data_IF_147669667094
#
_entry.id   IF_147669667094
#
_cell.length_a   1.000
_cell.length_b   1.000
_cell.length_c   1.000
_cell.angle_alpha   90.00
_cell.angle_beta   90.00
_cell.angle_gamma   90.00
#
_symmetry.space_group_name_H-M   'P 1'
#
loop_
_entity.id
_entity.type
_entity.pdbx_description
1 polymer ?
#
# COMPACT_ATOMS: atom_id res chain seq x y z
N UNK A 1 8.75 -0.48 1.22
CA UNK A 1 9.69 -0.54 0.34
C UNK A 1 8.62 -0.26 -1.21
N UNK A 2 7.97 -0.84 -1.65
CA UNK A 2 7.38 -0.82 -3.12
C UNK A 2 6.61 0.87 -3.09
N UNK A 3 6.13 1.22 -2.20
CA UNK A 3 5.70 3.11 -2.05
C UNK A 3 6.96 4.20 -2.20
N UNK A 4 8.36 3.31 -2.30
CA UNK A 4 9.29 4.14 -2.63
C UNK A 4 9.56 3.35 -4.58
N UNK A 5 9.59 2.42 -4.48
CA UNK A 5 9.88 2.17 -6.02
C UNK A 5 8.75 3.10 -6.60
N UNK A 6 7.21 2.65 -6.49
CA UNK A 6 6.14 4.01 -7.20
C UNK A 6 6.66 5.39 -7.07
N UNK A 7 6.77 5.72 -6.24
CA UNK A 7 7.35 7.39 -5.43
C UNK A 7 8.34 7.56 -6.48
N UNK A 8 9.53 7.33 -6.63
CA UNK A 8 10.78 7.64 -7.71
C UNK A 8 10.14 7.15 -9.11
N UNK A 9 9.91 6.11 -9.35
CA UNK A 9 8.92 6.08 -10.61
C UNK A 9 8.34 7.13 -10.93
N UNK A 10 7.07 7.59 -10.25
CA UNK A 10 6.54 8.94 -10.78
C UNK A 10 7.22 9.78 -10.84
N UNK A 11 8.23 10.71 -10.22
CA UNK A 11 9.28 11.24 -10.34
C UNK A 11 10.22 11.28 -11.61
N UNK A 12 11.00 10.11 -11.83
CA UNK A 12 12.07 10.13 -12.73
C UNK A 12 11.58 9.20 -14.10
N UNK A 13 10.27 8.55 -14.20
CA UNK A 13 9.56 7.71 -15.20
C UNK A 13 10.81 6.95 -15.93
N UNK A 14 11.18 6.17 -14.97
CA UNK A 14 12.47 5.29 -15.32
C UNK A 14 11.94 3.91 -16.12
N UNK A 15 10.54 3.65 -15.69
CA UNK A 15 10.15 2.62 -16.29
C UNK A 15 9.26 2.53 -17.40
N UNK A 16 9.98 2.35 -18.87
CA UNK A 16 9.04 2.62 -19.79
C UNK A 16 7.88 1.80 -20.38
N UNK A 17 7.78 0.41 -19.61
CA UNK A 17 6.96 -0.11 -19.73
C UNK A 17 5.77 -0.72 -18.94
N UNK A 18 4.69 0.03 -19.36
CA UNK A 18 3.38 0.00 -18.36
C UNK A 18 3.18 -1.50 -17.73
N UNK A 19 3.24 -2.53 -18.49
CA UNK A 19 3.32 -3.99 -17.96
C UNK A 19 3.98 -4.01 -17.17
N UNK A 20 5.24 -3.65 -16.72
CA UNK A 20 5.90 -4.16 -15.33
C UNK A 20 5.01 -3.21 -14.04
N UNK A 21 4.41 -2.20 -14.23
CA UNK A 21 3.66 -1.10 -13.34
C UNK A 21 2.75 -2.10 -12.93
N UNK A 22 1.56 -2.74 -14.02
CA UNK A 22 0.49 -3.56 -13.39
C UNK A 22 0.62 -4.73 -13.03
N UNK A 23 2.24 -5.84 -13.44
CA UNK A 23 2.51 -6.55 -12.42
C UNK A 23 2.91 -6.40 -11.24
N UNK A 24 3.63 -5.09 -11.12
CA UNK A 24 3.88 -4.90 -9.70
C UNK A 24 2.84 -4.21 -8.68
N UNK A 25 1.65 -3.80 -9.13
CA UNK A 25 0.53 -3.03 -8.45
C UNK A 25 -0.41 -4.83 -8.23
N UNK A 26 -0.28 -5.34 -9.30
CA UNK A 26 -0.64 -6.82 -8.47
C UNK A 26 -0.53 -7.90 -7.55
N UNK A 27 0.95 -7.81 -7.71
CA UNK A 27 1.79 -8.58 -6.82
C UNK A 27 1.58 -7.46 -5.28
N UNK A 28 1.42 -6.85 -5.53
CA UNK A 28 1.21 -5.81 -3.81
C UNK A 28 0.07 -6.39 -3.52
N UNK A 29 -1.17 -5.57 -4.59
CA UNK A 29 -2.37 -5.98 -3.76
C UNK A 29 -2.32 -7.65 -3.68
N UNK A 30 -1.77 -8.97 -4.18
CA UNK A 30 -1.97 -10.18 -3.98
C UNK A 30 -1.36 -10.76 -2.79
N UNK A 31 0.10 -9.66 -2.19
CA UNK A 31 0.36 -9.89 -0.90
C UNK A 31 -0.33 -9.27 0.57
N UNK A 32 -0.75 -8.41 0.14
CA UNK A 32 -1.42 -7.31 0.95
C UNK A 32 -2.64 -8.35 1.46
N UNK A 33 -3.58 -9.08 0.21
CA UNK A 33 -4.62 -9.53 0.60
C UNK A 33 -4.07 -10.46 1.32
N UNK A 34 -3.27 -11.39 1.13
CA UNK A 34 -2.58 -12.68 1.53
C UNK A 34 -2.44 -12.60 2.88
N UNK A 35 -1.24 -11.31 3.19
CA UNK A 35 -1.26 -10.83 4.83
C UNK A 35 -2.43 -10.94 5.41
N UNK A 36 -3.36 -10.25 4.75
CA UNK A 36 -4.34 -9.86 5.57
C UNK A 36 -5.56 -10.98 6.09
N UNK A 37 -5.49 -12.12 5.31
CA UNK A 37 -6.25 -13.50 5.58
C UNK A 37 -6.03 -14.30 6.43
N UNK A 38 -4.23 -14.26 6.18
CA UNK A 38 -3.39 -15.25 6.89
C UNK A 38 -3.76 -14.70 8.47
N UNK A 39 -3.45 -13.12 8.86
CA UNK A 39 -3.87 -12.91 10.20
C UNK A 39 -4.19 -12.67 10.54
N UNK A 40 -6.03 -12.92 10.03
CA UNK A 40 -6.99 -12.97 10.83
C UNK A 40 -7.35 -14.94 10.67
N UNK A 41 -7.33 -15.57 10.04
CA UNK A 41 -6.88 -17.28 10.65
C UNK A 41 -6.24 -17.38 11.81
N UNK A 42 -5.21 -17.19 11.48
CA UNK A 42 -3.72 -17.18 12.97
C UNK A 42 -4.76 -16.43 14.07
N UNK A 43 -5.39 -15.44 14.13
CA UNK A 43 -5.97 -15.25 15.06
C UNK A 43 -7.10 -16.04 15.62
N UNK A 44 -7.80 -16.72 14.38
CA UNK A 44 -9.24 -17.21 14.64
C UNK A 44 -8.18 -18.51 15.58
N UNK A 45 -7.23 -19.28 15.06
CA UNK A 45 -7.17 -20.90 15.62
C UNK A 45 -6.24 -20.90 16.49
N UNK A 46 -5.59 -19.79 16.63
CA UNK A 46 -4.73 -19.94 17.63
C UNK A 46 -4.93 -19.26 18.98
N UNK A 47 -5.50 -17.76 19.16
CA UNK A 47 -6.40 -17.16 20.19
C UNK A 47 -7.44 -17.85 21.14
N UNK A 48 -7.73 -17.43 22.47
CA UNK A 48 -7.95 -18.04 23.49
C UNK A 48 -9.70 -17.56 22.94
N UNK A 49 -10.88 -18.91 23.38
CA UNK A 49 -11.94 -18.41 22.75
C UNK A 49 -12.68 -16.98 23.31
N UNK A 50 -12.11 -16.45 25.18
CA UNK A 50 -12.96 -15.62 25.30
C UNK A 50 -12.25 -14.21 24.86
N UNK A 51 -11.04 -14.05 24.26
CA UNK A 51 -10.56 -12.76 23.73
C UNK A 51 -10.08 -12.85 22.59
N UNK A 52 -10.55 -14.07 21.79
CA UNK A 52 -10.72 -13.86 20.63
C UNK A 52 -11.37 -12.87 19.33
N UNK A 53 -12.90 -12.86 19.95
CA UNK A 53 -13.50 -11.48 19.35
C UNK A 53 -12.88 -10.42 19.52
N UNK A 54 -12.07 -10.01 20.45
CA UNK A 54 -11.75 -8.60 21.12
C UNK A 54 -10.22 -8.81 20.00
N UNK A 55 -9.32 -9.86 20.34
CA UNK A 55 -8.30 -9.63 19.37
C UNK A 55 -8.50 -9.17 17.84
N UNK A 56 -9.47 -9.74 16.94
CA UNK A 56 -9.71 -9.81 15.79
C UNK A 56 -10.71 -8.26 15.79
N UNK A 57 -11.61 -7.54 16.76
CA UNK A 57 -11.84 -6.36 16.33
C UNK A 57 -10.71 -5.28 16.31
N UNK A 58 -9.69 -5.49 17.66
CA UNK A 58 -8.32 -4.57 17.66
C UNK A 58 -7.44 -4.82 16.41
N UNK A 59 -7.14 -5.85 15.37
CA UNK A 59 -6.58 -6.26 14.53
C UNK A 59 -7.28 -5.11 13.53
N UNK A 60 -8.49 -5.51 13.22
CA UNK A 60 -9.26 -4.69 12.19
C UNK A 60 -9.19 -3.05 12.52
N UNK A 61 -9.27 -2.74 13.63
CA UNK A 61 -9.09 -1.18 14.21
C UNK A 61 -7.96 -0.90 13.37
N UNK A 62 -6.90 -1.45 14.13
CA UNK A 62 -5.95 -1.18 12.98
C UNK A 62 -4.96 -1.06 11.85
N UNK A 63 -6.14 -1.38 11.20
CA UNK A 63 -6.27 -1.67 9.75
C UNK A 63 -6.74 -0.58 9.10
N UNK A 64 -7.95 -0.10 9.73
CA UNK A 64 -8.56 1.09 9.49
C UNK A 64 -7.94 2.37 10.23
N UNK A 65 -7.31 2.49 11.08
CA UNK A 65 -6.25 3.41 11.08
C UNK A 65 -5.66 3.47 10.41
N UNK A 66 -4.71 2.46 10.40
CA UNK A 66 -3.34 2.12 9.08
C UNK A 66 -3.78 2.80 7.71
N UNK A 67 -4.69 2.51 7.01
CA UNK A 67 -5.41 3.07 5.75
C UNK A 67 -5.68 4.43 5.83
N UNK A 68 -6.59 4.95 6.77
CA UNK A 68 -6.93 6.42 7.10
C UNK A 68 -5.46 7.30 7.10
N UNK A 69 -4.66 6.25 7.70
CA UNK A 69 -3.46 7.90 7.96
C UNK A 69 -2.93 7.32 6.88
N UNK A 70 -2.35 6.49 5.95
CA UNK A 70 -2.26 6.73 4.36
C UNK A 70 -2.59 7.75 3.58
N UNK A 71 -4.24 7.19 3.35
CA UNK A 71 -5.04 8.30 2.60
C UNK A 71 -5.05 9.88 3.22
N UNK A 72 -4.40 10.49 4.46
CA UNK A 72 -4.21 11.91 5.04
C UNK A 72 -2.77 12.26 4.19
N UNK A 73 -1.61 10.95 4.22
CA UNK A 73 -0.47 11.10 3.96
C UNK A 73 -0.11 11.27 2.28
N UNK A 74 -1.59 10.43 1.82
CA UNK A 74 -1.52 10.57 0.66
C UNK A 74 -1.66 12.32 -0.53
N UNK A 75 -2.49 12.79 0.17
CA UNK A 75 -2.74 14.21 -0.02
C UNK A 75 -1.92 15.09 0.01
N UNK A 76 -0.63 15.42 0.88
CA UNK A 76 0.43 16.47 0.78
C UNK A 76 1.43 15.70 -0.26
N UNK A 77 1.54 14.40 -0.49
CA UNK A 77 2.47 13.43 -1.39
C UNK A 77 2.17 14.28 -2.72
N UNK A 78 0.72 13.70 -3.02
CA UNK A 78 0.63 14.25 -4.73
C UNK A 78 0.93 15.58 -5.08
N UNK A 79 0.05 16.69 -3.81
CA UNK A 79 0.39 18.09 -4.28
C UNK A 79 2.03 17.97 -4.44
N UNK A 80 3.17 17.74 -3.67
CA UNK A 80 4.64 17.67 -3.89
C UNK A 80 4.64 17.06 -5.77
N UNK A 81 4.39 16.09 -5.50
CA UNK A 81 4.59 15.74 -7.24
C UNK A 81 3.56 16.57 -8.00
N UNK A 82 2.56 17.23 -8.35
CA UNK A 82 1.94 17.36 -8.97
C UNK A 82 2.56 19.33 -8.79
N UNK A 83 4.00 19.56 -8.09
CA UNK A 83 4.37 21.01 -8.20
C UNK A 83 5.54 20.64 -8.85
N UNK A 84 6.04 19.75 -8.86
CA UNK A 84 7.23 19.09 -9.62
C UNK A 84 7.51 19.31 -11.33
N UNK A 85 8.16 19.87 -11.60
CA UNK A 85 8.42 20.35 -13.40
C UNK A 85 8.79 18.35 -13.81
N UNK A 86 7.93 18.05 -15.12
CA UNK A 86 8.47 17.12 -16.18
C UNK A 86 9.52 16.83 -15.96
N UNK A 87 10.02 15.69 -16.22
CA UNK A 87 11.73 15.40 -15.87
C UNK A 87 12.11 15.62 -18.40
N UNK A 88 12.60 16.11 -18.62
CA UNK A 88 13.00 16.68 -19.74
C UNK A 88 12.71 15.70 -20.56
N UNK A 89 13.17 14.21 -20.33
CA UNK A 89 13.16 12.84 -21.01
C UNK A 89 11.49 12.71 -21.84
N UNK A 90 10.73 13.20 -21.25
CA UNK A 90 8.81 13.21 -21.30
C UNK A 90 8.50 14.58 -22.90
N UNK A 91 9.38 15.28 -22.11
CA UNK A 91 8.72 17.00 -23.28
C UNK A 91 9.66 17.12 -24.85
N UNK A 92 9.93 16.30 -25.27
CA UNK A 92 10.87 16.34 -26.37
C UNK A 92 9.91 15.43 -27.03
#
# INVERSE_FOLDING_TARGET
MNVVVFFLESLYFYIPHIWVLFLLILFEGLFGGASYVNTFIHIHNFAKPDVREFSMSISSLGDAIGIVIAGFVSIPLYNYVCQTSLPIHVTV
#
